data_IF_125693322297
#
_entry.id   IF_125693322297
#
_cell.length_a   1.000
_cell.length_b   1.000
_cell.length_c   1.000
_cell.angle_alpha   90.00
_cell.angle_beta   90.00
_cell.angle_gamma   90.00
#
_symmetry.space_group_name_H-M   'P 1'
#
loop_
_entity.id
_entity.type
_entity.pdbx_description
1 polymer ?
#
# COMPACT_ATOMS: atom_id res chain seq x y z
N UNK A 1 -36.94 -9.39 -20.34
CA UNK A 1 -36.06 -8.66 -21.33
C UNK A 1 -35.04 -7.87 -20.92
N UNK A 2 -33.45 -8.39 -20.78
CA UNK A 2 -33.13 -7.48 -20.74
C UNK A 2 -32.31 -6.44 -22.04
N UNK A 3 -32.58 -5.25 -21.97
CA UNK A 3 -32.15 -4.42 -22.81
C UNK A 3 -30.90 -4.02 -22.59
N UNK A 4 -29.81 -3.76 -23.45
CA UNK A 4 -28.34 -3.10 -23.64
C UNK A 4 -28.02 -2.68 -24.75
N UNK A 5 -27.12 -1.43 -24.39
CA UNK A 5 -26.60 -0.44 -25.15
C UNK A 5 -25.77 -1.55 -26.70
N UNK A 6 -25.25 -0.79 -27.73
CA UNK A 6 -24.43 -0.78 -28.93
C UNK A 6 -23.48 -1.65 -28.40
N UNK A 7 -22.60 -0.57 -27.36
CA UNK A 7 -21.48 -0.96 -27.29
C UNK A 7 -21.12 -2.19 -26.09
N UNK A 8 -22.01 -2.40 -25.37
CA UNK A 8 -22.40 -3.61 -24.36
C UNK A 8 -22.47 -4.46 -25.13
N UNK A 9 -23.60 -4.74 -26.06
CA UNK A 9 -23.66 -5.73 -27.20
C UNK A 9 -22.22 -6.01 -27.76
N UNK A 10 -22.13 -4.81 -28.04
CA UNK A 10 -20.37 -5.17 -28.62
C UNK A 10 -19.38 -5.95 -28.45
N UNK A 11 -18.83 -5.49 -26.95
CA UNK A 11 -18.46 -6.29 -25.81
C UNK A 11 -18.66 -7.88 -25.91
N UNK A 12 -20.13 -8.00 -25.36
CA UNK A 12 -20.78 -8.73 -24.86
C UNK A 12 -20.25 -10.23 -25.88
N UNK A 13 -20.76 -9.87 -27.31
CA UNK A 13 -20.46 -10.82 -28.43
C UNK A 13 -19.11 -10.65 -28.78
N UNK A 14 -18.31 -10.18 -28.50
CA UNK A 14 -17.04 -9.42 -29.41
C UNK A 14 -17.09 -9.57 -30.95
N UNK A 15 -18.02 -8.99 -31.05
CA UNK A 15 -18.51 -8.06 -32.61
C UNK A 15 -18.30 -6.71 -32.75
N UNK A 16 -17.50 -6.29 -33.73
CA UNK A 16 -17.35 -4.79 -33.49
C UNK A 16 -18.87 -4.14 -34.24
N UNK A 17 -18.91 -2.85 -33.15
CA UNK A 17 -19.58 -2.14 -33.23
C UNK A 17 -20.80 -1.86 -34.73
N UNK A 18 -19.81 -1.88 -35.80
CA UNK A 18 -20.18 -1.76 -37.36
C UNK A 18 -20.97 -3.22 -37.37
N UNK A 19 -20.25 -4.46 -37.15
CA UNK A 19 -20.73 -5.60 -37.37
C UNK A 19 -22.26 -5.66 -37.02
N UNK A 20 -22.41 -5.13 -35.53
CA UNK A 20 -23.80 -4.68 -34.76
C UNK A 20 -25.08 -4.15 -35.38
N UNK A 21 -24.54 -2.91 -35.88
CA UNK A 21 -25.39 -1.92 -36.82
C UNK A 21 -25.67 -2.69 -37.97
N UNK A 22 -24.64 -3.99 -38.96
CA UNK A 22 -25.15 -4.34 -39.57
C UNK A 22 -26.29 -5.06 -39.59
N UNK A 23 -26.06 -6.55 -38.51
CA UNK A 23 -27.53 -6.95 -38.12
C UNK A 23 -28.90 -6.47 -37.88
N UNK A 24 -28.46 -5.51 -37.26
CA UNK A 24 -29.66 -4.22 -37.38
C UNK A 24 -30.34 -3.46 -38.66
N UNK A 25 -29.16 -3.31 -39.53
CA UNK A 25 -29.98 -2.93 -40.84
C UNK A 25 -30.69 -4.04 -41.28
N UNK A 26 -29.94 -5.19 -41.24
CA UNK A 26 -30.44 -6.56 -42.32
C UNK A 26 -31.48 -7.00 -41.37
N UNK A 27 -31.98 -6.19 -40.54
CA UNK A 27 -33.03 -6.79 -39.73
C UNK A 27 -33.51 -8.11 -38.80
N UNK A 28 -32.30 -8.69 -38.62
CA UNK A 28 -32.07 -9.96 -37.71
C UNK A 28 -31.79 -9.56 -36.16
N UNK A 29 -31.76 -8.29 -35.84
CA UNK A 29 -31.34 -7.59 -34.62
C UNK A 29 -33.16 -6.17 -34.58
N UNK A 30 -33.03 -6.23 -33.60
CA UNK A 30 -34.10 -5.45 -33.45
C UNK A 30 -33.66 -4.36 -32.10
N UNK A 31 -33.59 -2.84 -32.85
CA UNK A 31 -33.26 -2.15 -32.07
C UNK A 31 -34.66 -0.86 -31.02
N UNK A 32 -34.69 -0.39 -29.84
CA UNK A 32 -35.60 0.05 -29.55
C UNK A 32 -35.02 1.05 -28.46
N UNK A 33 -34.59 2.32 -28.67
CA UNK A 33 -34.50 3.52 -27.63
C UNK A 33 -32.47 3.06 -27.70
N UNK A 34 -32.01 2.59 -28.88
CA UNK A 34 -30.57 2.24 -28.66
C UNK A 34 -30.21 0.75 -28.22
N UNK A 35 -30.96 0.24 -27.67
CA UNK A 35 -30.43 -0.65 -27.14
C UNK A 35 -31.00 -2.03 -27.80
N UNK A 36 -30.26 -2.98 -27.46
CA UNK A 36 -30.61 -4.48 -28.00
C UNK A 36 -31.12 -5.42 -26.41
N UNK A 37 -32.18 -6.16 -27.36
CA UNK A 37 -32.23 -7.79 -26.18
C UNK A 37 -31.16 -8.90 -26.10
N UNK A 38 -30.52 -9.06 -25.17
CA UNK A 38 -30.02 -9.85 -24.86
C UNK A 38 -30.43 -11.44 -25.37
N UNK A 39 -31.19 -11.60 -25.35
CA UNK A 39 -31.96 -12.86 -25.89
C UNK A 39 -32.18 -13.28 -27.26
N UNK A 40 -32.03 -11.88 -28.26
CA UNK A 40 -31.77 -11.78 -29.69
C UNK A 40 -30.36 -11.77 -29.97
N UNK A 41 -29.43 -11.00 -29.38
CA UNK A 41 -27.93 -11.13 -29.36
C UNK A 41 -27.47 -12.85 -28.96
N UNK A 42 -28.28 -13.68 -28.19
CA UNK A 42 -28.46 -15.07 -27.73
C UNK A 42 -28.36 -16.01 -28.47
N UNK A 43 -29.74 -15.67 -29.79
CA UNK A 43 -30.39 -15.90 -30.55
C UNK A 43 -29.69 -16.07 -31.80
N UNK A 44 -28.77 -15.04 -31.92
CA UNK A 44 -27.89 -14.77 -33.54
C UNK A 44 -26.64 -15.10 -33.07
N UNK A 45 -26.13 -14.99 -32.14
CA UNK A 45 -24.52 -15.29 -32.03
C UNK A 45 -24.00 -16.51 -31.16
N UNK A 46 -25.40 -16.94 -30.23
CA UNK A 46 -25.02 -18.05 -29.70
C UNK A 46 -24.66 -17.51 -28.00
N UNK A 47 -23.81 -18.70 -27.43
CA UNK A 47 -23.32 -18.31 -26.14
C UNK A 47 -22.19 -17.69 -26.29
N UNK A 48 -22.20 -16.53 -25.73
CA UNK A 48 -21.19 -15.34 -25.32
C UNK A 48 -19.92 -15.90 -25.00
N UNK A 49 -19.07 -16.17 -25.98
CA UNK A 49 -17.70 -16.84 -25.58
C UNK A 49 -17.18 -15.52 -24.75
N UNK A 50 -16.43 -15.37 -24.02
CA UNK A 50 -15.35 -14.05 -22.86
C UNK A 50 -13.81 -14.28 -24.10
N UNK A 51 -13.15 -12.79 -24.89
CA UNK A 51 -12.46 -12.53 -25.32
C UNK A 51 -11.46 -13.53 -24.47
N UNK A 52 -10.15 -14.03 -25.69
CA UNK A 52 -8.97 -14.98 -25.11
C UNK A 52 -8.38 -13.67 -23.68
N UNK A 53 -8.57 -12.08 -24.12
CA UNK A 53 -7.54 -11.51 -23.73
C UNK A 53 -8.86 -11.20 -22.62
N UNK A 54 -9.55 -11.78 -22.24
CA UNK A 54 -10.50 -10.84 -20.84
C UNK A 54 -10.02 -12.49 -20.14
N UNK A 55 -9.88 -13.97 -20.20
CA UNK A 55 -9.97 -14.55 -19.60
C UNK A 55 -7.98 -14.43 -18.99
N UNK A 56 -7.08 -13.71 -20.31
CA UNK A 56 -6.06 -13.81 -19.28
C UNK A 56 -5.69 -12.24 -18.23
N UNK A 57 -6.55 -11.65 -18.62
CA UNK A 57 -6.62 -9.97 -17.88
C UNK A 57 -7.43 -10.84 -16.25
N UNK A 58 -8.14 -11.59 -16.25
CA UNK A 58 -8.59 -12.39 -15.13
C UNK A 58 -7.78 -13.26 -14.51
N UNK A 59 -7.05 -13.83 -15.44
CA UNK A 59 -6.11 -14.90 -14.45
C UNK A 59 -4.86 -14.14 -14.04
N UNK A 60 -4.62 -12.40 -14.52
CA UNK A 60 -3.41 -12.07 -14.08
C UNK A 60 -4.34 -11.52 -13.19
N UNK A 61 -5.18 -11.04 -12.85
CA UNK A 61 -5.86 -10.21 -11.27
C UNK A 61 -5.85 -11.08 -10.42
N UNK A 62 -6.46 -12.36 -10.79
CA UNK A 62 -6.31 -13.51 -9.76
C UNK A 62 -4.90 -13.72 -9.03
N UNK A 63 -3.61 -13.90 -9.95
CA UNK A 63 -2.49 -13.89 -9.44
C UNK A 63 -2.33 -12.96 -8.60
N UNK A 64 -2.13 -11.76 -9.30
CA UNK A 64 -1.88 -10.74 -8.49
C UNK A 64 -2.65 -10.59 -7.00
N UNK A 65 -3.84 -11.03 -7.01
CA UNK A 65 -4.77 -10.55 -5.62
C UNK A 65 -4.12 -11.60 -4.26
N UNK A 66 -3.55 -13.47 -5.40
CA UNK A 66 -2.98 -14.50 -4.32
C UNK A 66 -1.69 -13.55 -3.93
N UNK A 67 -0.87 -13.12 -4.75
CA UNK A 67 0.57 -12.20 -4.17
C UNK A 67 -0.27 -11.60 -2.81
N UNK A 68 -0.90 -10.54 -3.19
CA UNK A 68 -1.42 -9.21 -2.47
C UNK A 68 -1.80 -10.18 -1.39
N UNK A 69 -2.45 -11.11 -1.16
CA UNK A 69 -2.96 -11.87 0.30
C UNK A 69 -1.71 -12.65 0.79
N UNK A 70 -0.51 -12.88 0.32
CA UNK A 70 0.57 -13.46 0.94
C UNK A 70 1.01 -12.53 1.54
N UNK A 71 1.10 -10.98 0.75
CA UNK A 71 2.14 -10.25 1.07
C UNK A 71 1.77 -9.15 2.49
N UNK A 72 -0.20 -9.44 2.70
CA UNK A 72 -0.49 -9.34 3.82
C UNK A 72 -0.36 -9.69 5.00
N UNK A 73 -0.41 -11.03 4.78
CA UNK A 73 -0.46 -12.46 5.88
C UNK A 73 1.35 -12.24 6.37
N UNK A 74 2.30 -11.81 5.73
CA UNK A 74 3.86 -11.07 6.06
C UNK A 74 3.79 -10.43 6.80
N UNK A 75 2.82 -9.23 6.18
CA UNK A 75 2.89 -7.66 7.48
C UNK A 75 1.96 -7.94 8.55
N UNK A 76 1.13 -8.74 8.38
CA UNK A 76 0.62 -9.31 10.14
C UNK A 76 1.77 -9.71 10.76
N UNK A 77 2.65 -10.43 10.39
CA UNK A 77 3.52 -11.53 10.90
C UNK A 77 4.53 -10.92 11.68
N UNK A 78 4.86 -9.59 10.69
CA UNK A 78 5.90 -8.57 10.75
C UNK A 78 5.71 -7.79 11.95
N UNK A 79 3.97 -7.25 11.89
CA UNK A 79 4.18 -6.39 13.22
C UNK A 79 3.96 -7.02 14.26
N UNK A 80 3.10 -8.07 13.88
CA UNK A 80 3.38 -9.29 15.85
C UNK A 80 4.64 -9.62 16.55
N UNK A 81 5.43 -10.08 15.59
CA UNK A 81 7.25 -9.62 15.75
C UNK A 81 7.71 -8.41 16.89
N UNK A 82 7.09 -7.34 16.02
CA UNK A 82 7.66 -6.16 15.93
C UNK A 82 6.51 -5.79 17.37
N UNK A 83 6.20 -6.64 17.58
CA UNK A 83 4.95 -5.79 19.09
C UNK A 83 5.73 -6.42 20.19
N UNK A 84 5.99 -8.03 19.80
CA UNK A 84 6.57 -8.94 21.32
C UNK A 84 7.95 -7.98 21.33
N UNK A 85 8.60 -8.10 20.53
CA UNK A 85 10.41 -7.74 20.31
C UNK A 85 10.14 -6.07 21.18
N UNK A 86 9.11 -5.02 20.63
CA UNK A 86 9.05 -4.00 21.69
C UNK A 86 8.34 -3.91 22.98
N UNK A 87 7.33 -4.75 23.38
CA UNK A 87 7.44 -5.39 24.68
C UNK A 87 8.56 -5.58 25.40
N UNK A 88 9.24 -6.64 24.91
CA UNK A 88 10.49 -7.23 26.12
C UNK A 88 11.40 -6.16 26.01
N UNK A 89 11.92 -5.24 25.03
CA UNK A 89 12.57 -4.07 25.17
C UNK A 89 11.67 -2.92 26.65
N UNK A 90 10.60 -2.97 26.71
CA UNK A 90 10.11 -2.09 27.55
C UNK A 90 10.23 -2.96 28.77
N UNK A 91 10.24 -4.32 28.89
CA UNK A 91 10.57 -4.67 30.35
C UNK A 91 11.50 -4.52 30.60
N UNK A 92 12.54 -5.16 30.16
CA UNK A 92 14.01 -4.52 30.00
C UNK A 92 14.39 -3.06 30.64
N UNK A 93 14.35 -2.36 29.84
CA UNK A 93 13.71 -1.18 30.52
C UNK A 93 13.26 -0.77 31.68
N UNK A 94 12.39 -0.91 31.99
CA UNK A 94 11.79 -0.98 33.21
C UNK A 94 12.66 -1.86 34.30
N UNK A 95 13.41 -3.19 34.55
CA UNK A 95 13.87 -3.72 34.72
C UNK A 95 15.42 -3.21 34.94
N UNK A 96 15.82 -2.11 33.99
CA UNK A 96 17.27 -1.23 34.46
C UNK A 96 16.63 -0.34 34.74
N UNK A 97 15.75 0.41 35.09
CA UNK A 97 15.36 1.80 35.91
C UNK A 97 15.50 1.01 37.33
N UNK A 98 14.56 -0.27 37.63
CA UNK A 98 14.64 -0.63 38.72
C UNK A 98 15.83 -0.61 39.57
N UNK A 99 16.76 -1.21 39.01
CA UNK A 99 18.14 -1.89 39.56
C UNK A 99 18.77 -0.17 39.42
N UNK A 100 18.58 0.82 39.26
CA UNK A 100 19.30 1.80 39.23
C UNK A 100 18.78 2.58 40.21
N UNK A 101 17.94 2.45 40.37
CA UNK A 101 16.76 3.07 41.68
C UNK A 101 17.17 2.57 42.74
N UNK A 102 17.63 1.37 42.57
CA UNK A 102 18.33 0.66 44.03
C UNK A 102 19.38 0.98 44.51
N UNK A 103 20.46 1.07 43.77
CA UNK A 103 21.71 0.96 43.54
C UNK A 103 21.74 2.85 44.09
N UNK A 104 20.52 3.58 43.94
CA UNK A 104 20.57 4.88 44.21
C UNK A 104 20.34 5.34 45.98
N UNK A 105 19.77 4.06 46.30
CA UNK A 105 20.11 4.28 47.92
C UNK A 105 21.57 4.52 48.49
N UNK A 106 21.96 5.54 48.68
CA UNK A 106 23.06 5.74 49.47
C UNK A 106 22.61 5.96 50.75
N UNK A 107 23.19 5.65 52.04
CA UNK A 107 23.06 6.02 53.27
C UNK A 107 23.02 7.16 53.62
N UNK A 108 22.28 8.18 54.30
CA UNK A 108 22.27 9.30 54.54
C UNK A 108 23.80 9.97 55.10
N UNK A 109 24.78 9.38 55.69
CA UNK A 109 25.99 10.15 56.19
C UNK A 109 26.75 10.24 55.43
N UNK A 110 26.79 10.30 54.17
CA UNK A 110 27.46 11.09 53.40
C UNK A 110 27.04 12.23 51.82
N UNK A 111 26.03 12.54 52.80
CA UNK A 111 26.01 13.77 52.03
C UNK A 111 26.66 15.01 52.21
N UNK A 112 27.51 15.14 52.13
CA UNK A 112 28.39 16.62 51.57
C UNK A 112 27.82 17.73 51.51
N UNK A 113 27.34 19.00 51.45
CA UNK A 113 26.75 19.38 51.01
C UNK A 113 27.57 20.40 49.63
N UNK A 114 26.70 19.58 48.62
CA UNK A 114 26.83 20.57 47.21
C UNK A 114 26.89 21.71 47.05
N UNK A 115 27.96 22.29 47.83
CA UNK A 115 27.60 23.78 47.66
C UNK A 115 27.46 24.27 45.78
N UNK A 116 26.33 24.70 45.44
CA UNK A 116 25.81 25.25 43.90
C UNK A 116 27.07 25.61 43.12
N UNK A 117 27.69 24.47 42.38
CA UNK A 117 28.64 24.82 41.40
C UNK A 117 28.12 25.39 40.21
N UNK A 118 28.63 26.67 40.24
CA UNK A 118 27.63 27.52 38.86
C UNK A 118 27.61 26.63 37.65
N UNK A 119 26.41 26.58 37.54
CA UNK A 119 26.02 26.06 36.03
C UNK A 119 27.03 27.13 34.74
N UNK A 120 27.77 26.59 34.83
CA UNK A 120 28.18 27.39 33.35
C UNK A 120 27.70 26.88 32.47
N UNK A 121 26.85 28.16 31.52
CA UNK A 121 26.28 27.68 30.49
C UNK A 121 26.90 27.11 29.22
N UNK A 122 26.75 26.38 29.05
CA UNK A 122 26.98 25.86 27.79
C UNK A 122 27.28 27.04 26.78
N UNK A 123 28.51 26.99 26.33
CA UNK A 123 28.98 27.36 25.35
C UNK A 123 28.12 27.61 24.17
N UNK A 124 27.62 28.62 23.29
CA UNK A 124 26.51 28.17 21.94
C UNK A 124 28.03 27.36 21.28
N UNK A 125 27.58 26.42 20.73
CA UNK A 125 28.73 26.03 19.70
C UNK A 125 28.15 26.75 18.47
N UNK A 126 29.25 27.37 18.07
CA UNK A 126 28.55 28.44 16.11
C UNK A 126 29.33 27.23 15.49
N UNK A 127 28.70 26.41 14.96
CA UNK A 127 29.20 25.44 13.75
C UNK A 127 29.34 26.57 12.91
N UNK A 128 29.81 27.04 12.28
CA UNK A 128 30.89 27.77 11.33
C UNK A 128 30.73 27.09 10.13
N UNK A 129 29.83 27.06 9.35
CA UNK A 129 29.32 26.36 8.24
C UNK A 129 30.02 26.14 7.45
N UNK A 130 31.18 26.76 7.11
CA UNK A 130 32.25 26.59 5.91
C UNK A 130 32.95 25.37 6.07
N UNK A 131 32.82 25.25 7.30
CA UNK A 131 33.12 23.43 7.51
C UNK A 131 32.53 22.36 6.55
N UNK A 132 31.38 22.08 7.13
CA UNK A 132 30.24 21.49 6.53
C UNK A 132 29.95 21.70 4.67
N UNK A 133 30.45 22.87 4.69
CA UNK A 133 30.56 23.40 2.95
C UNK A 133 31.63 22.77 2.42
N UNK A 134 32.88 23.03 3.37
CA UNK A 134 34.41 22.56 2.31
C UNK A 134 34.07 20.82 2.49
N UNK A 135 33.97 20.01 3.36
CA UNK A 135 33.26 19.11 3.18
C UNK A 135 32.49 18.62 2.56
N UNK A 136 31.87 18.80 1.87
CA UNK A 136 30.26 18.36 0.39
C UNK A 136 31.24 18.83 0.09
N UNK A 137 32.51 19.66 -0.86
CA UNK A 137 32.99 20.13 -2.18
C UNK A 137 34.20 19.20 -1.88
N UNK A 138 34.84 18.65 -1.10
CA UNK A 138 35.51 17.77 -1.31
C UNK A 138 35.05 15.85 -1.52
N UNK A 139 34.02 15.60 -1.09
CA UNK A 139 33.67 14.55 -1.30
C UNK A 139 32.44 14.51 -2.66
N UNK A 140 31.76 15.10 -3.50
CA UNK A 140 31.29 15.51 -4.49
C UNK A 140 31.54 16.26 -5.44
N UNK A 141 32.74 17.18 -5.74
CA UNK A 141 33.29 17.16 -6.62
C UNK A 141 34.81 16.63 -6.85
N UNK A 142 35.11 16.19 -7.84
CA UNK A 142 36.23 15.38 -8.16
C UNK A 142 37.94 15.76 -7.40
#
# INVERSE_FOLDING_TARGET
MSLISISEASELTAKSIPTIYRHIKDGELSQTDNKIDVTELLRLFGGFRPSADYHRENDLLRRSNADLKQDKEKLYQINDLLRRSNADLKQDKEKLYRIIASQQKWPPELAVPLKPTEVRKPNKIVIDESLTQRLIRKLFFK
#
